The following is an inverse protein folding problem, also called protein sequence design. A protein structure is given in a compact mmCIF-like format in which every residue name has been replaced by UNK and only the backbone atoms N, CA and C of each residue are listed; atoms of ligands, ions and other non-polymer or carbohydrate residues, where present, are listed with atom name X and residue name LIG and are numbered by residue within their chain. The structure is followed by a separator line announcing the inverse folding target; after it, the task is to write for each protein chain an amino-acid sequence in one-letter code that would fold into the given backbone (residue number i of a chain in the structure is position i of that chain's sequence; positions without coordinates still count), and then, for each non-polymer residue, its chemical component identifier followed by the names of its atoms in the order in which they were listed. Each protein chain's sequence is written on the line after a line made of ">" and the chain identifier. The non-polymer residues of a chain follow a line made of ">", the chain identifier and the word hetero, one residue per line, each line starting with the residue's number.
data_IF_114476191605
#
_entry.id   IF_114476191605
#
_cell.length_a   1.000
_cell.length_b   1.000
_cell.length_c   1.000
_cell.angle_alpha   90.00
_cell.angle_beta   90.00
_cell.angle_gamma   90.00
#
_symmetry.space_group_name_H-M   'P 1'
#
loop_
_entity.id
_entity.type
_entity.pdbx_description
1 polymer ?
#
# COMPACT_ATOMS: atom_id res chain seq x y z
N UNK A 1 15.96 2.90 4.99
CA UNK A 1 15.04 3.31 4.50
C UNK A 1 13.91 3.28 5.95
N UNK A 2 13.58 4.25 6.04
CA UNK A 2 12.29 4.98 6.81
C UNK A 2 11.05 4.99 6.54
N UNK A 3 9.93 4.41 7.61
CA UNK A 3 8.82 5.22 7.13
C UNK A 3 8.55 6.23 6.67
N UNK A 4 7.76 6.82 5.35
CA UNK A 4 7.27 7.83 4.80
C UNK A 4 8.21 8.45 3.13
N UNK A 5 9.45 7.37 3.16
CA UNK A 5 10.53 7.69 2.65
C UNK A 5 10.12 7.42 1.34
N UNK A 6 10.37 8.27 0.42
CA UNK A 6 10.33 8.23 -1.22
C UNK A 6 10.78 7.16 -1.75
N UNK A 7 9.95 6.46 -2.79
CA UNK A 7 10.94 5.05 -3.15
C UNK A 7 10.56 5.50 -4.51
N UNK A 8 9.34 6.13 -5.25
CA UNK A 8 9.23 6.11 -6.72
C UNK A 8 8.17 7.35 -6.76
N UNK A 9 7.99 8.03 -7.47
CA UNK A 9 7.43 8.90 -8.20
C UNK A 9 6.69 8.57 -9.43
N UNK A 10 5.28 8.75 -9.80
CA UNK A 10 4.63 8.68 -11.01
C UNK A 10 3.71 10.04 -11.19
N UNK A 11 3.40 9.78 -12.70
CA UNK A 11 2.53 10.62 -13.35
C UNK A 11 1.03 9.68 -13.47
N UNK A 12 -0.17 10.43 -12.01
CA UNK A 12 -0.90 9.82 -12.00
C UNK A 12 -2.15 10.02 -13.24
N UNK A 13 -1.81 11.77 -13.98
CA UNK A 13 -2.59 11.48 -15.23
C UNK A 13 -2.63 10.50 -16.38
N UNK A 14 -1.35 10.70 -16.94
CA UNK A 14 -1.00 9.86 -18.00
C UNK A 14 -1.15 8.80 -17.21
N UNK A 15 -0.97 7.46 -16.10
CA UNK A 15 -1.50 6.53 -15.70
C UNK A 15 -3.18 6.33 -16.11
N UNK A 16 -3.95 7.13 -15.35
CA UNK A 16 -5.28 7.61 -15.35
C UNK A 16 -5.90 7.00 -16.91
N UNK A 17 -5.12 7.40 -18.10
CA UNK A 17 -5.51 7.64 -19.56
C UNK A 17 -4.73 6.35 -20.13
N UNK A 18 -3.80 6.09 -19.83
CA UNK A 18 -3.26 5.03 -20.33
C UNK A 18 -3.26 3.33 -19.78
N UNK A 19 -3.64 3.63 -18.50
CA UNK A 19 -3.56 2.26 -18.01
C UNK A 19 -4.94 1.88 -17.22
N UNK A 20 -4.68 0.28 -17.65
CA UNK A 20 -6.71 -0.47 -17.24
C UNK A 20 -7.26 -0.28 -15.90
N UNK A 21 -5.65 0.11 -14.80
CA UNK A 21 -6.51 0.77 -13.55
C UNK A 21 -5.22 1.09 -13.08
N UNK A 22 -6.08 2.34 -12.19
CA UNK A 22 -5.45 3.20 -11.22
C UNK A 22 -5.19 2.51 -9.48
N UNK A 23 -5.78 1.27 -9.37
CA UNK A 23 -5.52 0.61 -8.27
C UNK A 23 -4.18 0.13 -7.82
N UNK A 24 -3.58 0.25 -6.65
CA UNK A 24 -2.21 0.08 -6.53
C UNK A 24 -2.12 -0.80 -5.44
N UNK A 25 -2.69 -2.81 -5.54
CA UNK A 25 -2.60 -3.73 -4.45
C UNK A 25 -1.69 -3.50 -3.55
N UNK A 26 -1.24 -3.47 -2.13
CA UNK A 26 -0.70 -3.68 -1.45
C UNK A 26 -0.95 -5.39 -0.99
N UNK A 27 0.50 -5.88 -1.11
CA UNK A 27 0.40 -7.76 -0.89
C UNK A 27 1.00 -7.60 0.28
N UNK A 28 0.52 -8.68 1.24
CA UNK A 28 1.70 -9.47 1.95
C UNK A 28 1.74 -10.90 1.55
N UNK A 29 2.96 -11.23 1.19
CA UNK A 29 3.34 -12.68 0.83
C UNK A 29 3.82 -14.01 1.37
N UNK A 30 4.11 -13.47 2.78
CA UNK A 30 4.59 -14.34 3.85
C UNK A 30 4.20 -14.21 5.03
N UNK A 31 2.81 -14.42 4.57
CA UNK A 31 1.69 -14.81 5.91
C UNK A 31 1.83 -16.20 6.63
N UNK A 32 1.85 -16.83 7.78
CA UNK A 32 2.13 -18.05 8.05
C UNK A 32 0.77 -18.50 8.75
N UNK A 33 0.18 -19.51 8.93
CA UNK A 33 -0.56 -20.22 9.39
C UNK A 33 -1.08 -19.94 11.04
N UNK A 34 -2.42 -18.77 10.40
CA UNK A 34 -2.88 -18.45 11.62
C UNK A 34 -2.96 -16.56 11.77
N UNK A 35 -2.05 -16.38 10.83
CA UNK A 35 -1.51 -14.90 10.60
C UNK A 35 -2.92 -14.38 10.29
N UNK A 36 -3.06 -12.84 10.29
CA UNK A 36 -4.18 -12.25 9.54
C UNK A 36 -3.76 -10.60 9.97
N UNK A 37 -4.41 -10.08 8.31
CA UNK A 37 -4.04 -8.63 8.19
C UNK A 37 -5.08 -7.71 8.79
N UNK A 38 -5.38 -7.01 9.85
CA UNK A 38 -5.81 -5.97 9.93
C UNK A 38 -6.04 -4.56 9.99
N UNK A 39 -7.02 -3.58 8.65
CA UNK A 39 -6.99 -2.90 8.36
C UNK A 39 -7.41 -1.66 8.95
N UNK A 40 -6.39 -1.21 9.92
CA UNK A 40 -6.67 0.10 10.60
C UNK A 40 -7.30 1.06 10.41
N UNK A 41 -7.33 2.29 8.92
CA UNK A 41 -7.53 3.03 8.49
C UNK A 41 -7.55 2.92 6.72
N UNK A 42 -8.51 3.11 6.19
CA UNK A 42 -8.46 3.49 4.40
C UNK A 42 -7.78 4.05 3.62
N UNK A 43 -7.13 5.00 4.33
CA UNK A 43 -6.13 6.24 3.45
C UNK A 43 -4.90 6.35 4.89
N UNK A 44 -4.04 6.79 4.01
CA UNK A 44 -2.68 7.41 4.53
C UNK A 44 -1.77 7.38 3.28
N UNK A 45 -0.71 8.75 3.40
CA UNK A 45 0.45 9.05 3.11
C UNK A 45 1.46 9.34 4.05
N UNK A 46 2.13 8.51 4.28
CA UNK A 46 3.54 8.82 5.24
C UNK A 46 2.72 8.72 6.35
N UNK A 47 1.79 8.14 7.09
CA UNK A 47 1.18 7.57 8.22
C UNK A 47 1.54 6.11 8.49
N UNK A 48 2.17 6.16 9.87
CA UNK A 48 2.40 4.84 10.51
C UNK A 48 0.82 3.81 11.32
N UNK A 49 0.91 2.70 11.37
CA UNK A 49 -0.01 2.42 11.54
C UNK A 49 -1.44 1.77 10.97
N UNK A 50 -1.02 1.55 9.96
CA UNK A 50 -2.16 1.43 9.06
C UNK A 50 -2.52 0.02 8.98
N UNK A 51 -1.84 -0.94 9.09
CA UNK A 51 -2.32 -2.04 9.26
C UNK A 51 -1.08 -3.10 10.33
N UNK A 52 -1.91 -3.95 10.99
CA UNK A 52 -1.20 -4.77 11.93
C UNK A 52 -1.47 -6.11 11.05
N UNK A 53 -0.14 -6.85 11.13
CA UNK A 53 -0.41 -8.40 10.99
C UNK A 53 -0.27 -9.53 12.84
N UNK A 54 -0.82 -9.98 13.38
CA UNK A 54 -1.10 -10.92 13.79
C UNK A 54 -0.98 -12.29 13.91
#
# INVERSE_FOLDING_TARGET
>A
MKPGQKLLEVDLDYIKKNATSIITPIVFTNLQGGESVNLKKPKSNGEEDIVTVK
#
